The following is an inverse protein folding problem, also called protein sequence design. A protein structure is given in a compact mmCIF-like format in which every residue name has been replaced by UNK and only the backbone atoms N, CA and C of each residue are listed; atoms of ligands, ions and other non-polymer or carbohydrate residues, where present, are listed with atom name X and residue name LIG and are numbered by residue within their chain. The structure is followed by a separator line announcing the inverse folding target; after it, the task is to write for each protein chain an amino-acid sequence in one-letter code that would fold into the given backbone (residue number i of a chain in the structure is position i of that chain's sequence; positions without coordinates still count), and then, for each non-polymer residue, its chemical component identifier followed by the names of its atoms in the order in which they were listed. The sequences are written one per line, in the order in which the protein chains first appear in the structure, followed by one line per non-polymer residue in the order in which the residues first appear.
data_IF_263255126138
#
_entry.id   IF_263255126138
#
_cell.length_a   1.000
_cell.length_b   1.000
_cell.length_c   1.000
_cell.angle_alpha   90.00
_cell.angle_beta   90.00
_cell.angle_gamma   90.00
#
_symmetry.space_group_name_H-M   'P 1'
#
loop_
_entity.id
_entity.type
_entity.pdbx_description
1 polymer ?
#
# COMPACT_ATOMS: atom_id res chain seq x y z
N UNK A 1 34.26 17.89 7.48
CA UNK A 1 35.20 17.30 7.61
C UNK A 1 34.72 15.68 8.90
N UNK A 2 34.38 16.39 10.27
CA UNK A 2 33.83 15.72 11.73
C UNK A 2 32.20 14.38 10.82
N UNK A 3 31.47 14.83 9.90
CA UNK A 3 30.43 13.99 9.25
C UNK A 3 30.76 13.52 8.30
N UNK A 4 31.50 13.33 7.04
CA UNK A 4 32.36 12.78 7.11
C UNK A 4 33.12 11.17 7.17
N UNK A 5 33.92 11.91 8.04
CA UNK A 5 34.51 10.48 9.05
C UNK A 5 33.78 9.96 9.94
N UNK A 6 32.22 10.32 10.22
CA UNK A 6 31.59 9.87 11.08
C UNK A 6 30.69 8.68 10.00
N UNK A 7 30.62 9.60 8.74
CA UNK A 7 29.54 8.30 7.68
C UNK A 7 30.89 7.07 7.48
N UNK A 8 31.92 7.57 7.21
CA UNK A 8 32.84 6.26 7.10
C UNK A 8 32.99 5.90 7.73
N UNK A 9 32.73 5.70 9.28
CA UNK A 9 33.14 4.83 10.32
C UNK A 9 31.67 4.09 10.71
N UNK A 10 30.41 4.58 9.81
CA UNK A 10 29.32 3.54 10.00
C UNK A 10 29.23 2.45 9.24
N UNK A 11 30.40 1.67 8.47
CA UNK A 11 30.09 0.53 8.00
C UNK A 11 29.43 -0.09 8.74
N UNK A 12 28.53 -0.28 8.48
CA UNK A 12 27.70 -1.26 9.72
C UNK A 12 27.65 -2.61 8.74
N UNK A 13 28.10 -4.22 9.32
CA UNK A 13 27.62 -5.19 8.82
C UNK A 13 25.90 -5.47 9.19
N UNK A 14 25.24 -4.54 9.63
CA UNK A 14 23.75 -4.27 9.65
C UNK A 14 22.98 -3.79 8.77
N UNK A 15 21.77 -3.89 8.89
CA UNK A 15 20.98 -3.16 7.82
C UNK A 15 20.60 -1.82 8.17
N UNK A 16 20.64 -0.90 7.68
CA UNK A 16 20.42 0.38 7.73
C UNK A 16 18.73 0.35 7.38
N UNK A 17 18.07 0.31 9.50
CA UNK A 17 16.60 1.01 9.41
C UNK A 17 16.34 1.81 8.86
N UNK A 18 15.11 2.26 8.50
CA UNK A 18 14.74 3.57 8.21
C UNK A 18 13.68 3.81 8.49
N UNK A 19 12.99 4.38 9.24
CA UNK A 19 11.95 4.57 10.40
C UNK A 19 11.00 6.00 9.47
N UNK A 20 9.91 5.69 9.27
CA UNK A 20 9.01 6.78 8.00
C UNK A 20 7.57 6.73 8.94
N UNK A 21 6.76 7.69 8.33
CA UNK A 21 5.48 7.91 8.07
C UNK A 21 4.86 7.33 7.18
N UNK A 22 3.70 6.35 7.33
CA UNK A 22 3.04 6.43 6.04
C UNK A 22 1.86 7.77 5.90
N UNK A 23 1.38 7.39 4.55
CA UNK A 23 0.46 8.05 4.44
C UNK A 23 -1.04 8.10 4.90
N UNK A 24 -1.38 7.29 5.02
CA UNK A 24 -2.72 7.04 5.96
C UNK A 24 -2.44 7.45 7.52
N UNK A 25 -1.57 6.71 8.03
CA UNK A 25 -1.16 6.63 9.49
C UNK A 25 -0.45 8.18 10.26
N UNK A 26 0.34 8.81 9.39
CA UNK A 26 1.45 9.92 9.64
C UNK A 26 2.00 9.40 10.32
N UNK A 27 2.27 10.47 11.67
CA UNK A 27 3.01 10.15 12.98
C UNK A 27 2.37 8.77 13.98
N UNK A 28 0.62 8.56 13.61
CA UNK A 28 -0.12 7.77 14.81
C UNK A 28 -0.65 9.07 15.21
N UNK A 29 -0.60 10.35 15.44
CA UNK A 29 -1.86 11.29 16.31
C UNK A 29 -3.13 11.27 15.95
N UNK A 30 -3.94 10.12 14.79
CA UNK A 30 -5.01 9.90 14.44
C UNK A 30 -4.89 8.06 14.47
N UNK A 31 -4.35 7.71 15.17
CA UNK A 31 -4.27 5.92 15.76
C UNK A 31 -4.84 5.69 15.81
N UNK A 32 -6.43 6.04 16.62
CA UNK A 32 -7.50 5.98 16.75
C UNK A 32 -8.60 5.86 15.94
N UNK A 33 -8.49 6.28 14.21
CA UNK A 33 -9.43 6.22 13.75
C UNK A 33 -9.31 5.17 12.47
N UNK A 34 -10.54 4.53 12.71
CA UNK A 34 -10.19 2.92 11.85
C UNK A 34 -10.40 2.94 10.47
N UNK A 35 -10.93 4.01 9.93
CA UNK A 35 -10.84 4.42 8.56
C UNK A 35 -9.46 4.18 8.13
N UNK A 36 -8.36 5.14 9.05
CA UNK A 36 -7.18 5.38 8.42
C UNK A 36 -6.39 3.77 8.37
N UNK A 37 -6.81 3.58 9.36
CA UNK A 37 -6.38 1.92 9.72
C UNK A 37 -6.59 1.14 8.60
N UNK A 38 -8.07 1.13 7.59
CA UNK A 38 -8.34 0.47 6.47
C UNK A 38 -7.65 0.75 5.51
N UNK A 39 -7.30 2.24 5.86
CA UNK A 39 -6.59 2.47 4.21
C UNK A 39 -5.46 1.74 3.79
N UNK A 40 -5.30 1.32 2.55
CA UNK A 40 -4.23 0.69 2.31
C UNK A 40 -2.99 0.99 1.88
N UNK A 41 -1.91 0.99 2.12
CA UNK A 41 -0.96 1.74 1.53
C UNK A 41 -0.65 1.58 -0.11
N UNK A 42 -0.25 2.24 -0.50
CA UNK A 42 -0.47 3.02 -2.03
C UNK A 42 0.81 1.79 -2.83
N UNK A 43 1.92 1.66 -2.43
CA UNK A 43 2.58 0.54 -2.58
C UNK A 43 2.59 -1.02 -2.23
N UNK A 44 2.49 -1.68 -0.76
CA UNK A 44 2.23 -2.77 -0.57
C UNK A 44 0.55 -3.24 -0.38
N UNK A 45 -0.52 -2.50 -0.71
CA UNK A 45 -1.50 -2.53 -0.34
C UNK A 45 -1.79 -3.22 0.95
N UNK A 46 -1.52 -2.93 2.01
CA UNK A 46 -1.45 -3.31 3.22
C UNK A 46 -2.60 -2.62 3.97
N UNK A 47 -3.40 -2.92 4.88
CA UNK A 47 -4.31 -2.33 5.29
C UNK A 47 -4.01 -2.61 7.14
N UNK A 48 -4.59 -2.08 8.50
CA UNK A 48 -3.97 -2.23 9.39
C UNK A 48 -2.99 -2.08 10.19
N UNK A 49 -1.91 -3.07 9.68
CA UNK A 49 -0.66 -3.40 9.60
C UNK A 49 0.29 -2.57 9.53
N UNK A 50 1.65 -2.20 10.65
CA UNK A 50 3.04 -1.76 9.99
C UNK A 50 3.53 -3.18 10.26
N UNK A 51 4.73 -3.12 9.34
CA UNK A 51 5.61 -4.26 9.10
C UNK A 51 6.84 -3.63 8.52
N UNK A 52 8.11 -4.90 8.41
CA UNK A 52 9.03 -4.06 7.86
C UNK A 52 9.29 -4.58 6.80
N UNK A 53 9.54 -3.18 5.49
CA UNK A 53 9.86 -4.11 4.63
C UNK A 53 10.95 -4.14 4.01
N UNK A 54 11.77 -5.20 3.26
CA UNK A 54 13.35 -5.80 3.14
C UNK A 54 13.23 -6.08 1.57
N UNK A 55 14.49 -5.94 0.94
CA UNK A 55 14.87 -6.40 -0.31
C UNK A 55 14.82 -7.92 -0.72
N UNK A 56 14.44 -8.48 -1.98
CA UNK A 56 14.26 -9.76 -2.28
C UNK A 56 15.34 -10.33 -1.90
N UNK A 57 16.79 -9.90 -2.08
CA UNK A 57 17.91 -10.63 -1.78
C UNK A 57 17.98 -10.08 -0.40
N UNK A 58 18.03 -9.26 0.26
CA UNK A 58 18.21 -10.03 1.84
C UNK A 58 17.03 -10.57 2.03
N UNK A 59 15.74 -11.04 2.25
CA UNK A 59 14.97 -11.24 2.55
C UNK A 59 15.42 -13.11 2.52
N UNK A 60 15.96 -13.46 1.14
CA UNK A 60 16.41 -14.42 0.54
C UNK A 60 17.66 -14.79 1.77
N UNK A 61 18.65 -13.64 1.92
CA UNK A 61 19.71 -14.09 2.97
C UNK A 61 19.32 -14.29 3.87
N UNK A 62 18.22 -13.79 4.55
CA UNK A 62 17.57 -13.44 6.35
C UNK A 62 17.00 -14.83 6.42
N UNK A 63 16.56 -15.22 5.36
CA UNK A 63 15.46 -16.51 5.39
C UNK A 63 14.04 -16.09 5.80
N UNK A 64 13.65 -14.51 5.48
CA UNK A 64 12.26 -14.06 5.52
C UNK A 64 11.34 -14.93 3.66
N UNK A 65 10.19 -14.92 4.15
CA UNK A 65 9.39 -15.45 3.19
C UNK A 65 8.21 -15.06 3.12
N UNK A 66 7.79 -14.59 2.06
CA UNK A 66 6.43 -14.09 1.37
C UNK A 66 5.74 -15.24 0.62
N UNK A 67 4.25 -15.49 0.80
CA UNK A 67 3.80 -16.61 0.22
C UNK A 67 2.26 -16.57 0.34
N UNK A 68 1.24 -16.47 -0.93
CA UNK A 68 0.10 -16.49 -1.42
C UNK A 68 -0.50 -18.28 -0.77
N UNK A 69 -1.52 -17.56 -0.21
CA UNK A 69 -2.54 -18.73 0.60
C UNK A 69 -3.64 -18.89 -0.76
N UNK A 70 -4.37 -20.49 -0.17
CA UNK A 70 -5.02 -21.39 -1.26
C UNK A 70 -6.67 -20.19 -1.36
N UNK A 71 -6.65 -18.96 -0.79
CA UNK A 71 -7.74 -17.98 -0.82
C UNK A 71 -7.14 -16.48 -1.53
N UNK A 72 -6.10 -16.52 -1.58
CA UNK A 72 -5.11 -15.38 -2.23
C UNK A 72 -4.84 -14.30 -1.33
N UNK A 73 -4.93 -14.80 -0.36
CA UNK A 73 -4.30 -13.97 0.77
C UNK A 73 -2.81 -13.94 0.59
N UNK A 74 -2.09 -13.16 1.30
CA UNK A 74 -0.70 -12.82 1.52
C UNK A 74 -0.56 -13.15 3.33
N UNK A 75 0.17 -14.34 2.97
CA UNK A 75 0.98 -14.19 4.50
C UNK A 75 2.77 -14.20 4.38
N UNK A 76 3.26 -13.93 5.54
CA UNK A 76 4.48 -13.56 6.22
C UNK A 76 5.41 -13.76 6.89
N UNK A 77 6.53 -14.24 7.04
CA UNK A 77 7.56 -14.49 8.39
C UNK A 77 7.20 -13.39 9.08
N UNK A 78 7.20 -13.51 10.82
CA UNK A 78 7.92 -12.26 11.64
C UNK A 78 9.13 -12.06 11.94
N UNK A 79 9.49 -10.91 12.16
CA UNK A 79 10.77 -11.02 12.63
C UNK A 79 11.04 -10.16 13.72
N UNK A 80 12.04 -10.24 14.18
CA UNK A 80 12.78 -9.47 15.79
C UNK A 80 13.39 -8.20 15.37
N UNK A 81 13.05 -7.53 15.02
CA UNK A 81 14.15 -6.14 15.03
C UNK A 81 15.08 -5.85 16.47
N UNK A 82 16.17 -5.57 16.09
CA UNK A 82 17.25 -5.02 17.32
C UNK A 82 18.37 -3.87 16.86
N UNK A 83 17.69 -2.80 17.57
CA UNK A 83 18.49 -1.58 17.49
C UNK A 83 19.02 -1.10 18.93
N UNK A 84 20.57 -1.07 19.06
CA UNK A 84 21.35 -1.36 20.12
C UNK A 84 21.04 -1.93 21.00
N UNK A 85 20.25 -1.29 22.25
CA UNK A 85 19.42 -2.49 23.56
C UNK A 85 18.18 -2.39 23.09
N UNK A 86 17.47 -1.41 22.36
CA UNK A 86 16.24 -1.91 22.30
C UNK A 86 15.86 -2.57 20.84
N UNK A 87 14.45 -3.43 21.49
CA UNK A 87 14.12 -4.77 20.58
C UNK A 87 12.64 -4.52 20.68
N UNK A 88 12.34 -4.86 19.16
CA UNK A 88 10.82 -4.81 18.71
C UNK A 88 10.44 -6.34 18.38
N UNK A 89 9.71 -7.10 19.01
CA UNK A 89 9.84 -8.59 18.70
C UNK A 89 7.99 -8.83 17.86
N UNK A 90 8.21 -10.00 16.86
CA UNK A 90 7.19 -10.70 15.93
C UNK A 90 6.52 -9.28 15.37
N UNK A 91 7.77 -8.46 14.42
CA UNK A 91 7.00 -7.48 13.69
C UNK A 91 6.77 -8.25 12.27
N UNK A 92 5.89 -7.91 11.29
CA UNK A 92 5.55 -8.91 10.01
C UNK A 92 6.55 -8.58 9.27
N UNK A 93 6.87 -9.08 8.22
CA UNK A 93 8.06 -9.06 7.20
C UNK A 93 7.69 -8.93 5.49
N UNK A 94 7.50 -8.04 4.92
CA UNK A 94 7.12 -7.75 3.59
C UNK A 94 8.34 -7.61 3.02
N UNK A 95 8.28 -8.73 1.66
CA UNK A 95 9.38 -8.17 0.53
C UNK A 95 9.11 -7.50 -0.66
N UNK A 96 9.70 -5.97 -0.44
CA UNK A 96 9.58 -4.96 -1.24
C UNK A 96 10.60 -5.08 -2.23
N UNK A 97 9.61 -5.53 -3.78
CA UNK A 97 10.80 -5.27 -5.34
C UNK A 97 10.95 -3.60 -5.29
N UNK A 98 12.65 -3.99 -5.57
CA UNK A 98 12.75 -2.45 -5.90
C UNK A 98 13.44 -2.06 -4.51
N UNK A 99 13.49 -2.29 -3.62
CA UNK A 99 14.30 -1.71 -2.33
C UNK A 99 15.55 -1.83 -2.50
N UNK A 100 16.32 -1.07 -1.75
CA UNK A 100 18.02 -1.30 -1.64
C UNK A 100 17.92 -2.19 -0.73
N UNK A 101 19.39 -2.88 -1.37
CA UNK A 101 19.62 -3.60 -0.32
C UNK A 101 20.68 -3.64 0.27
N UNK A 102 20.32 -3.51 1.40
CA UNK A 102 20.77 -3.62 2.81
C UNK A 102 20.04 -2.61 3.80
N UNK A 103 18.52 -2.39 3.33
CA UNK A 103 17.71 -1.32 3.57
C UNK A 103 16.66 -1.79 4.44
N UNK A 104 16.41 -1.91 5.51
CA UNK A 104 14.80 -1.73 6.43
C UNK A 104 13.97 -0.66 6.02
N UNK A 105 12.82 -0.59 6.12
CA UNK A 105 11.84 0.59 6.31
C UNK A 105 10.57 -0.22 7.48
N UNK A 106 10.36 0.36 8.71
CA UNK A 106 9.37 0.23 9.47
C UNK A 106 8.80 1.76 9.93
N UNK A 107 6.99 1.39 9.70
CA UNK A 107 6.45 2.92 9.88
C UNK A 107 6.03 3.25 11.16
N UNK A 108 6.35 4.37 11.32
CA UNK A 108 5.71 4.98 12.40
C UNK A 108 3.52 4.98 12.71
N UNK A 109 3.57 5.22 13.82
CA UNK A 109 1.93 5.42 14.11
C UNK A 109 0.96 4.23 14.45
N UNK A 110 1.74 3.07 14.62
CA UNK A 110 0.58 1.56 15.04
C UNK A 110 1.02 1.53 16.08
N UNK A 111 0.56 0.34 16.85
CA UNK A 111 1.00 -0.30 18.25
C UNK A 111 0.58 0.44 18.86
N UNK A 112 -0.36 1.36 19.38
CA UNK A 112 -0.84 1.86 20.11
C UNK A 112 -2.09 1.07 21.02
N UNK A 113 -2.28 0.40 22.11
CA UNK A 113 -3.17 0.13 22.82
C UNK A 113 -3.94 0.79 23.82
N UNK A 114 -3.78 2.05 24.40
CA UNK A 114 -4.37 2.62 25.33
C UNK A 114 -5.63 3.33 24.84
N UNK A 115 -6.56 3.25 25.49
CA UNK A 115 -7.85 3.91 24.66
C UNK A 115 -8.46 3.44 23.70
N UNK A 116 -7.66 2.29 22.75
CA UNK A 116 -8.28 1.40 21.86
C UNK A 116 -9.01 0.41 21.97
N UNK A 117 -10.10 -0.30 21.54
CA UNK A 117 -10.64 -1.58 21.79
C UNK A 117 -9.77 -2.55 21.08
N UNK A 118 -10.29 -4.06 21.53
CA UNK A 118 -9.25 -4.89 21.31
C UNK A 118 -8.65 -5.05 19.76
N UNK A 119 -10.04 -4.92 19.42
CA UNK A 119 -9.79 -5.32 17.71
C UNK A 119 -8.82 -4.06 16.88
N UNK A 120 -9.10 -3.21 17.23
CA UNK A 120 -8.19 -1.60 16.79
C UNK A 120 -6.53 -1.73 17.13
N UNK A 121 -6.31 -2.82 18.08
CA UNK A 121 -5.11 -2.88 18.60
C UNK A 121 -3.89 -3.56 17.53
N UNK A 122 -4.15 -3.15 16.67
CA UNK A 122 -3.10 -3.84 15.16
C UNK A 122 -1.56 -2.83 15.28
N UNK A 123 -0.80 -3.87 14.70
CA UNK A 123 1.08 -3.25 14.37
C UNK A 123 1.60 -3.27 16.20
N UNK A 124 2.92 -2.74 15.37
CA UNK A 124 3.84 -2.50 16.71
C UNK A 124 4.16 -0.77 16.33
N UNK A 125 4.75 -1.04 17.94
CA UNK A 125 5.02 0.63 18.14
C UNK A 125 6.44 0.71 17.66
N UNK A 126 6.57 1.17 16.53
CA UNK A 126 7.86 2.05 16.17
C UNK A 126 9.10 2.97 16.46
N UNK A 127 8.42 3.39 17.49
CA UNK A 127 8.95 4.37 18.03
C UNK A 127 9.85 3.85 19.33
N UNK A 128 9.64 2.77 19.85
CA UNK A 128 10.62 1.98 20.73
C UNK A 128 12.14 2.10 19.82
N UNK A 129 12.04 1.83 18.58
CA UNK A 129 13.62 2.29 17.79
C UNK A 129 13.91 3.03 18.22
N UNK A 130 13.07 4.34 18.06
CA UNK A 130 13.61 5.69 17.33
C UNK A 130 14.67 6.46 18.78
N UNK A 131 15.87 6.12 18.82
CA UNK A 131 16.65 6.29 19.15
C UNK A 131 17.58 7.56 19.22
N UNK A 132 17.45 8.24 19.89
CA UNK A 132 18.35 9.73 19.46
C UNK A 132 17.53 10.34 18.66
N UNK A 133 16.47 10.54 18.39
CA UNK A 133 15.31 10.69 17.62
C UNK A 133 16.12 11.19 15.82
N UNK A 134 16.59 9.84 15.94
CA UNK A 134 17.04 9.58 14.76
C UNK A 134 16.25 8.66 14.10
N UNK A 135 15.71 9.36 12.68
CA UNK A 135 14.85 8.06 12.24
C UNK A 135 15.88 6.95 11.17
N UNK A 136 17.25 7.24 10.92
CA UNK A 136 18.13 5.98 10.36
C UNK A 136 18.50 5.12 11.42
N UNK A 137 18.84 4.01 12.09
CA UNK A 137 18.96 3.20 12.66
C UNK A 137 19.82 2.27 12.02
N UNK A 138 21.05 1.45 12.71
CA UNK A 138 21.88 0.77 12.50
C UNK A 138 20.93 -0.55 13.05
N UNK A 139 19.77 -1.43 12.27
CA UNK A 139 19.65 -2.44 13.02
C UNK A 139 20.07 -4.15 12.20
N UNK A 140 19.33 -5.30 13.40
CA UNK A 140 19.85 -6.32 13.32
C UNK A 140 18.19 -7.16 12.72
N UNK A 141 18.00 -8.18 12.10
CA UNK A 141 16.80 -8.77 12.15
C UNK A 141 17.14 -10.03 12.21
N UNK A 142 15.95 -11.18 12.91
CA UNK A 142 15.78 -12.67 12.99
C UNK A 142 15.07 -12.93 13.06
N UNK A 143 14.52 -13.97 12.00
CA UNK A 143 13.43 -14.46 11.87
C UNK A 143 12.89 -15.40 12.96
N UNK A 144 11.45 -15.19 13.54
CA UNK A 144 11.16 -15.82 14.48
C UNK A 144 9.76 -16.44 13.92
N UNK A 145 9.43 -17.79 14.97
CA UNK A 145 8.28 -18.69 14.43
C UNK A 145 7.07 -18.11 14.57
N UNK A 146 5.90 -18.36 13.57
CA UNK A 146 4.87 -17.98 13.56
C UNK A 146 4.97 -17.48 11.63
N UNK A 147 3.25 -17.17 11.41
CA UNK A 147 3.48 -16.16 10.28
C UNK A 147 2.44 -15.29 10.29
N UNK A 148 1.97 -14.28 9.36
CA UNK A 148 1.31 -13.10 9.93
C UNK A 148 0.41 -13.05 8.25
N UNK A 149 -0.94 -12.95 8.73
CA UNK A 149 -1.84 -12.97 7.50
C UNK A 149 -2.39 -11.21 7.09
N UNK A 150 -1.24 -10.61 6.10
CA UNK A 150 -2.00 -9.44 5.72
C UNK A 150 -2.85 -9.37 5.18
N UNK A 151 -3.76 -7.69 5.29
CA UNK A 151 -5.21 -7.37 5.34
C UNK A 151 -4.75 -6.80 3.66
N UNK A 152 -4.51 -7.60 3.14
CA UNK A 152 -3.95 -7.06 1.57
C UNK A 152 -4.94 -6.64 0.52
N UNK A 153 -5.76 -5.52 -0.16
CA UNK A 153 -5.91 -5.37 -1.30
C UNK A 153 -5.88 -4.98 -2.22
N UNK A 154 -6.37 -5.92 -3.48
CA UNK A 154 -6.09 -5.73 -4.99
C UNK A 154 -4.83 -6.30 -5.26
N UNK A 155 -4.34 -7.31 -4.69
CA UNK A 155 -2.90 -8.24 -5.06
C UNK A 155 -2.62 -8.68 -6.37
N UNK A 156 -3.54 -8.33 -7.26
CA UNK A 156 -3.50 -8.32 -8.69
C UNK A 156 -2.51 -7.57 -9.11
N UNK A 157 -1.58 -7.38 -9.71
CA UNK A 157 -0.78 -6.54 -10.07
C UNK A 157 -0.84 -6.45 -12.02
N UNK A 158 -1.74 -6.95 -12.48
CA UNK A 158 -1.50 -6.57 -14.29
C UNK A 158 -3.29 -6.89 -14.57
N UNK A 159 -3.26 -6.29 -15.84
CA UNK A 159 -4.90 -5.98 -16.18
C UNK A 159 -5.27 -7.92 -16.75
N UNK A 160 -4.21 -8.53 -16.80
CA UNK A 160 -4.34 -10.05 -17.02
C UNK A 160 -4.97 -9.77 -18.83
N UNK A 161 -4.08 -9.08 -19.46
CA UNK A 161 -4.80 -9.01 -21.09
C UNK A 161 -6.07 -7.82 -21.13
N UNK A 162 -6.94 -7.66 -19.93
CA UNK A 162 -8.02 -6.69 -20.15
C UNK A 162 -7.64 -5.08 -20.46
N UNK A 163 -7.13 -4.83 -20.87
CA UNK A 163 -6.22 -3.28 -21.27
C UNK A 163 -7.48 -2.34 -21.55
N UNK A 164 -8.37 -3.09 -22.18
CA UNK A 164 -9.65 -1.88 -23.00
C UNK A 164 -10.36 -1.70 -21.62
N UNK A 165 -9.98 -2.09 -20.34
CA UNK A 165 -10.82 -1.66 -19.07
C UNK A 165 -10.72 -0.24 -18.64
N UNK A 166 -9.40 0.40 -18.79
CA UNK A 166 -8.46 0.88 -18.47
C UNK A 166 -8.42 2.13 -20.35
N UNK A 167 -9.31 3.03 -19.97
CA UNK A 167 -8.70 4.17 -21.44
C UNK A 167 -8.04 5.27 -21.26
N UNK A 168 -6.75 5.45 -21.97
CA UNK A 168 -5.64 6.03 -22.34
C UNK A 168 -5.73 6.42 -23.60
N UNK A 169 -5.38 7.96 -23.02
CA UNK A 169 -4.97 9.01 -24.57
C UNK A 169 -4.10 10.09 -24.44
N UNK A 170 -3.46 10.57 -25.69
CA UNK A 170 -2.60 12.03 -25.17
C UNK A 170 -3.94 13.32 -25.40
N UNK A 171 -3.39 14.42 -24.95
CA UNK A 171 -4.11 15.33 -25.02
C UNK A 171 -4.13 15.85 -26.35
N UNK A 172 -3.36 15.40 -27.45
CA UNK A 172 -3.11 15.66 -28.75
C UNK A 172 -4.20 14.79 -29.87
N UNK A 173 -4.46 13.54 -29.14
CA UNK A 173 -5.40 12.32 -29.37
C UNK A 173 -6.97 13.58 -29.29
N UNK A 174 -7.10 13.30 -28.01
CA UNK A 174 -8.05 14.10 -27.48
C UNK A 174 -9.01 14.95 -28.10
N UNK A 175 -7.73 16.04 -28.21
CA UNK A 175 -8.03 17.28 -29.28
C UNK A 175 -8.53 17.35 -31.22
N UNK A 176 -8.02 15.96 -31.49
CA UNK A 176 -7.96 15.82 -32.93
C UNK A 176 -8.71 15.10 -33.38
N UNK A 177 -8.83 13.45 -32.83
CA UNK A 177 -9.80 12.44 -33.45
C UNK A 177 -10.82 12.23 -32.58
N UNK A 178 -11.60 11.44 -33.86
CA UNK A 178 -12.85 11.55 -32.95
C UNK A 178 -12.63 10.51 -31.86
N UNK A 179 -13.64 10.45 -30.72
CA UNK A 179 -14.01 9.95 -29.67
C UNK A 179 -13.72 8.48 -29.62
N UNK A 180 -14.49 7.50 -30.28
CA UNK A 180 -14.34 6.48 -31.24
C UNK A 180 -12.75 5.89 -31.04
N UNK A 181 -11.83 6.62 -31.44
CA UNK A 181 -10.75 6.25 -31.04
C UNK A 181 -9.63 6.35 -30.20
N UNK A 182 -10.37 7.08 -29.51
CA UNK A 182 -10.04 6.56 -27.51
C UNK A 182 -10.55 6.03 -26.47
N UNK A 183 -11.82 6.15 -27.07
CA UNK A 183 -12.99 5.51 -26.06
C UNK A 183 -13.77 5.17 -27.04
N UNK A 184 -13.78 3.80 -27.47
CA UNK A 184 -14.63 3.14 -27.95
C UNK A 184 -15.46 1.92 -27.27
N UNK A 185 -16.51 2.09 -27.81
CA UNK A 185 -17.72 1.40 -27.05
C UNK A 185 -18.40 0.16 -27.31
N UNK A 186 -17.47 -0.55 -25.65
CA UNK A 186 -17.80 -2.23 -26.22
C UNK A 186 -18.96 -2.61 -26.62
N UNK A 187 -18.90 -3.73 -27.50
CA UNK A 187 -19.53 -4.29 -28.29
C UNK A 187 -19.89 -5.78 -27.52
N UNK A 188 -21.11 -5.98 -27.45
CA UNK A 188 -21.74 -7.29 -26.58
C UNK A 188 -22.75 -8.29 -27.82
N UNK A 189 -22.32 -9.78 -27.95
CA UNK A 189 -23.59 -10.09 -28.52
C UNK A 189 -25.25 -10.40 -27.87
N UNK A 190 -26.17 -9.73 -28.65
CA UNK A 190 -27.38 -9.75 -28.36
C UNK A 190 -27.64 -10.28 -29.69
N UNK A 191 -28.56 -11.73 -29.35
CA UNK A 191 -28.98 -12.86 -30.01
C UNK A 191 -28.19 -12.79 -31.75
N UNK A 192 -27.08 -13.30 -31.28
CA UNK A 192 -25.86 -13.22 -32.41
C UNK A 192 -25.59 -12.77 -33.35
N UNK A 193 -25.80 -11.10 -32.84
CA UNK A 193 -25.60 -9.65 -33.27
C UNK A 193 -24.61 -8.59 -32.30
N UNK A 194 -23.73 -8.40 -33.27
CA UNK A 194 -22.62 -7.69 -32.56
C UNK A 194 -23.35 -6.32 -32.30
N UNK A 195 -24.01 -5.76 -30.67
CA UNK A 195 -24.25 -4.33 -30.17
C UNK A 195 -23.88 -3.59 -29.61
N UNK A 196 -23.98 -2.68 -29.14
CA UNK A 196 -22.90 -1.96 -28.59
C UNK A 196 -23.47 -1.84 -27.31
N UNK A 197 -22.75 -2.13 -26.07
CA UNK A 197 -22.99 -2.86 -24.61
C UNK A 197 -24.06 -1.12 -24.03
N UNK A 198 -23.89 -0.04 -24.83
CA UNK A 198 -25.11 0.52 -24.08
C UNK A 198 -26.50 0.90 -24.69
N UNK A 199 -26.06 -0.22 -25.60
CA UNK A 199 -27.94 -0.94 -26.19
C UNK A 199 -28.39 -1.63 -25.73
N UNK A 200 -27.98 -2.40 -24.57
CA UNK A 200 -28.45 -3.60 -24.19
C UNK A 200 -28.34 -3.63 -22.81
N UNK A 201 -29.77 -3.27 -21.73
CA UNK A 201 -29.92 -3.07 -20.52
C UNK A 201 -30.77 -4.35 -19.92
N UNK A 202 -30.40 -4.54 -18.91
CA UNK A 202 -31.46 -5.37 -18.45
C UNK A 202 -32.07 -4.87 -17.71
N UNK A 203 -32.62 -4.15 -17.32
CA UNK A 203 -33.86 -2.83 -17.04
C UNK A 203 -33.46 -1.82 -17.75
N UNK A 204 -35.26 -0.90 -17.75
CA UNK A 204 -35.25 0.27 -18.03
C UNK A 204 -34.23 1.27 -17.37
N UNK A 205 -33.85 2.35 -18.46
CA UNK A 205 -32.85 3.23 -17.64
C UNK A 205 -33.71 4.36 -16.72
N UNK A 206 -32.76 4.50 -15.88
CA UNK A 206 -33.10 5.59 -15.02
C UNK A 206 -33.22 7.14 -15.54
N UNK A 207 -34.70 7.85 -15.06
CA UNK A 207 -34.24 9.16 -15.30
C UNK A 207 -32.75 10.06 -14.80
N UNK A 208 -32.11 10.18 -15.86
CA UNK A 208 -30.66 11.15 -15.21
C UNK A 208 -30.65 12.50 -15.57
N UNK A 209 -32.08 13.23 -15.81
CA UNK A 209 -32.42 14.30 -15.80
C UNK A 209 -32.96 14.94 -14.43
N UNK A 210 -32.93 14.38 -13.28
CA UNK A 210 -33.33 14.61 -11.94
C UNK A 210 -32.30 14.34 -11.25
N UNK A 211 -32.05 15.34 -10.56
CA UNK A 211 -31.00 15.77 -9.32
C UNK A 211 -29.36 16.00 -10.11
N UNK A 212 -28.82 15.69 -8.87
CA UNK A 212 -27.15 16.01 -9.37
C UNK A 212 -26.54 14.45 -9.66
N UNK A 213 -25.95 14.52 -10.81
CA UNK A 213 -24.48 13.80 -11.25
C UNK A 213 -23.40 14.15 -10.56
N UNK A 214 -22.55 13.18 -9.87
CA UNK A 214 -21.64 13.47 -9.14
C UNK A 214 -20.70 12.93 -10.32
N UNK A 215 -19.26 13.38 -10.04
CA UNK A 215 -18.19 12.83 -11.21
C UNK A 215 -16.31 13.24 -10.36
N UNK A 216 -15.88 12.29 -10.18
CA UNK A 216 -14.35 12.67 -9.72
C UNK A 216 -13.35 12.94 -11.08
N UNK A 217 -13.04 13.81 -10.93
CA UNK A 217 -11.79 14.47 -11.65
C UNK A 217 -10.51 14.54 -11.17
N UNK A 218 -9.57 13.72 -11.52
CA UNK A 218 -8.85 14.12 -10.37
C UNK A 218 -6.93 14.47 -11.91
N UNK A 219 -6.45 14.84 -11.21
CA UNK A 219 -5.24 15.36 -11.95
C UNK A 219 -4.03 14.48 -11.99
N UNK A 220 -3.66 13.66 -12.38
CA UNK A 220 -2.58 12.88 -12.29
C UNK A 220 -1.14 13.69 -12.34
N UNK A 221 -0.95 14.85 -12.69
CA UNK A 221 -0.03 15.86 -12.68
C UNK A 221 0.11 16.41 -11.63
N UNK A 222 -0.89 17.00 -10.64
CA UNK A 222 -1.19 17.45 -9.03
C UNK A 222 -1.02 16.07 -8.21
N UNK A 223 -1.73 15.17 -8.22
CA UNK A 223 -1.79 14.04 -7.70
C UNK A 223 -0.57 13.54 -6.84
N UNK A 224 -0.46 13.77 -4.71
CA UNK A 224 0.52 12.88 -4.30
C UNK A 224 0.23 12.02 -4.15
N UNK A 225 -1.03 10.34 -4.72
CA UNK A 225 -1.47 9.72 -3.83
C UNK A 225 -1.73 9.59 -2.58
N UNK A 226 -1.95 10.76 -1.99
CA UNK A 226 -2.37 10.74 -0.81
C UNK A 226 -3.48 9.79 0.15
N UNK A 227 -4.41 9.43 -0.62
CA UNK A 227 -5.59 8.93 -0.38
C UNK A 227 -6.75 9.08 0.18
N UNK A 228 -6.72 10.56 0.45
CA UNK A 228 -8.11 11.45 1.04
C UNK A 228 -9.25 10.87 0.31
N UNK A 229 -9.06 11.21 -1.22
CA UNK A 229 -10.39 10.44 -1.86
C UNK A 229 -10.76 9.90 -1.41
N UNK A 230 -10.44 8.41 -1.35
CA UNK A 230 -10.14 6.47 -0.77
C UNK A 230 -11.40 6.70 0.32
N UNK A 231 -10.43 7.59 1.19
CA UNK A 231 -10.92 7.59 2.82
C UNK A 231 -12.38 8.35 3.17
N UNK A 232 -12.46 9.20 2.16
CA UNK A 232 -13.35 10.31 1.98
C UNK A 232 -14.90 9.13 1.10
N UNK A 233 -14.68 8.10 0.27
CA UNK A 233 -15.22 7.34 -0.06
C UNK A 233 -16.04 6.71 1.06
N UNK A 234 -15.04 5.18 1.54
CA UNK A 234 -15.29 4.72 2.73
C UNK A 234 -15.73 4.93 3.83
N UNK A 235 -15.94 6.52 4.22
CA UNK A 235 -16.30 7.13 5.41
C UNK A 235 -18.27 7.40 4.96
N UNK A 236 -18.57 7.75 3.39
CA UNK A 236 -19.78 7.62 3.14
C UNK A 236 -20.53 6.55 2.54
N UNK A 237 -19.74 5.50 2.09
CA UNK A 237 -20.55 4.05 1.39
C UNK A 237 -20.12 3.23 2.24
N UNK A 238 -19.26 2.99 3.24
CA UNK A 238 -19.43 1.80 4.03
C UNK A 238 -20.23 0.94 4.36
#
# INVERSE_FOLDING_TARGET
ASAASALAQAKSSNFDLVLCSKVGMGDGQQANNPWLQEFPDPITRVSWDNYVTISKADAEAAGVKNWNVANGGLNGSYVTIKVGNATLESVPAIIQPGQAKGTLGLAFGYGKKLGLKEEMQVGVNAYALYANLNSNQSATITVVEGEHEFACVQLQKTLMGRGDIIKETTLEVFNTKDAKVWNPVPMVSLDHKPTAATEVDLWDSFDRSIGHHFNLSIDLNACTGCGACVIACHAENN
#
